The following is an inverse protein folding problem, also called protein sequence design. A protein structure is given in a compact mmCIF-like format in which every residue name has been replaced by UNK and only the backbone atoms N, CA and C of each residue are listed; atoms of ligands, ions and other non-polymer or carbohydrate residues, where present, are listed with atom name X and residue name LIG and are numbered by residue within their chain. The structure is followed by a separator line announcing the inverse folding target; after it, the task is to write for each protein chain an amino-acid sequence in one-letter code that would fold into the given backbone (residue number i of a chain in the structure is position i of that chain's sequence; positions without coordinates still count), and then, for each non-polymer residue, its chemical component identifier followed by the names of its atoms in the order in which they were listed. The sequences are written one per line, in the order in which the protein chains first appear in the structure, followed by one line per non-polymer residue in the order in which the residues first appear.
data_IF_424454852111
#
_entry.id   IF_424454852111
#
_cell.length_a   1.000
_cell.length_b   1.000
_cell.length_c   1.000
_cell.angle_alpha   90.00
_cell.angle_beta   90.00
_cell.angle_gamma   90.00
#
_symmetry.space_group_name_H-M   'P 1'
#
loop_
_entity.id
_entity.type
_entity.pdbx_description
1 polymer ?
#
# COMPACT_ATOMS: atom_id res chain seq x y z
N UNK A 1 15.48 -9.85 1.06
CA UNK A 1 14.48 -8.66 0.90
C UNK A 1 14.64 -7.93 -0.05
N UNK A 2 13.28 -8.01 -1.44
CA UNK A 2 13.53 -7.07 -2.66
C UNK A 2 14.32 -5.64 -2.34
N UNK A 3 14.13 -4.80 -3.50
CA UNK A 3 14.10 -3.61 -3.84
C UNK A 3 13.23 -2.69 -4.07
N UNK A 4 11.87 -3.59 -4.05
CA UNK A 4 10.53 -3.13 -4.34
C UNK A 4 9.98 -1.75 -3.89
N UNK A 5 10.03 -0.70 -5.21
CA UNK A 5 9.38 0.19 -4.92
C UNK A 5 7.79 0.90 -5.47
N UNK A 6 7.57 -0.47 -6.39
CA UNK A 6 5.98 -0.43 -7.40
C UNK A 6 5.32 -1.66 -6.54
N UNK A 7 4.10 -1.51 -6.28
CA UNK A 7 3.11 -2.42 -6.25
C UNK A 7 2.05 -2.15 -7.01
N UNK A 8 1.58 -3.16 -7.91
CA UNK A 8 0.71 -3.06 -8.50
C UNK A 8 -0.95 -4.30 -8.39
N UNK A 9 -2.03 -3.65 -7.77
CA UNK A 9 -3.08 -4.23 -7.40
C UNK A 9 -3.85 -4.40 -7.99
N UNK A 10 -4.93 -5.88 -8.27
CA UNK A 10 -5.41 -5.64 -9.70
C UNK A 10 -7.10 -6.48 -8.89
N UNK A 11 -7.04 -6.05 -8.02
CA UNK A 11 -8.22 -6.74 -7.05
C UNK A 11 -8.69 -5.81 -6.40
N UNK A 12 -10.19 -5.79 -5.78
CA UNK A 12 -10.43 -4.91 -4.74
C UNK A 12 -10.39 -5.67 -3.67
N UNK A 13 -10.72 -5.19 -2.41
CA UNK A 13 -10.84 -5.82 -0.78
C UNK A 13 -11.62 -7.14 -0.81
N UNK A 14 -12.60 -6.36 -1.49
CA UNK A 14 -14.30 -7.00 -1.33
C UNK A 14 -14.79 -6.76 -2.66
N UNK A 15 -14.89 -8.12 -3.69
CA UNK A 15 -15.47 -8.13 -4.89
C UNK A 15 -16.83 -9.12 -4.44
N UNK A 16 -17.87 -8.41 -5.33
CA UNK A 16 -19.08 -9.18 -4.88
C UNK A 16 -19.72 -9.91 -3.48
N UNK A 17 -19.28 -9.11 -2.91
CA UNK A 17 -19.57 -9.55 -1.46
C UNK A 17 -18.57 -10.68 -0.97
N UNK A 18 -17.69 -11.02 -1.37
CA UNK A 18 -16.43 -11.72 -1.00
C UNK A 18 -15.13 -11.28 -1.19
N UNK A 19 -14.51 -11.63 0.42
CA UNK A 19 -13.27 -10.91 0.63
C UNK A 19 -12.21 -11.68 -0.48
N UNK A 20 -11.01 -10.51 -1.18
CA UNK A 20 -10.38 -10.86 -2.25
C UNK A 20 -9.09 -10.83 -1.64
N UNK A 21 -8.83 -9.56 -0.83
CA UNK A 21 -6.90 -9.48 -0.18
C UNK A 21 -7.74 -8.83 0.80
N UNK A 22 -6.53 -9.15 2.08
CA UNK A 22 -6.81 -8.71 2.94
C UNK A 22 -5.83 -6.65 2.71
N UNK A 23 -6.51 -6.01 3.36
CA UNK A 23 -5.43 -4.81 3.36
C UNK A 23 -4.23 -4.85 3.80
N UNK A 24 -3.07 -5.10 3.11
CA UNK A 24 -1.74 -5.08 4.30
C UNK A 24 -0.99 -3.63 4.38
N UNK A 25 -1.88 -2.42 3.89
CA UNK A 25 -1.26 -1.21 3.69
C UNK A 25 -2.60 -0.62 4.96
N UNK A 26 -1.54 0.74 5.65
CA UNK A 26 -2.16 1.85 6.44
C UNK A 26 -3.76 2.60 5.85
N UNK A 27 -3.92 2.67 7.00
CA UNK A 27 -5.26 3.85 6.64
C UNK A 27 -4.35 5.06 5.90
N UNK A 28 -5.05 5.97 5.02
CA UNK A 28 -4.47 7.40 4.81
C UNK A 28 -4.07 8.34 5.74
N UNK A 29 -2.73 8.63 5.89
CA UNK A 29 -2.46 9.71 6.93
C UNK A 29 -2.05 8.92 7.90
N UNK A 30 -2.00 7.49 8.33
CA UNK A 30 -1.72 6.63 9.61
C UNK A 30 -0.41 5.62 8.98
N UNK A 31 0.10 5.29 10.63
CA UNK A 31 1.48 4.42 10.48
C UNK A 31 1.21 2.92 11.38
N UNK A 32 1.46 2.04 10.46
CA UNK A 32 1.34 0.76 11.02
C UNK A 32 2.41 -0.12 11.21
N UNK A 33 2.64 -0.87 12.36
CA UNK A 33 3.80 -1.46 12.25
C UNK A 33 3.40 -3.36 11.50
N UNK A 34 4.35 -3.74 10.51
CA UNK A 34 4.35 -4.69 10.03
C UNK A 34 5.56 -5.84 10.05
N UNK A 35 5.71 -6.89 11.47
CA UNK A 35 6.95 -6.58 12.03
C UNK A 35 7.85 -6.03 12.31
N UNK A 36 9.20 -5.75 11.69
CA UNK A 36 9.77 -5.16 11.67
C UNK A 36 10.54 -4.09 10.62
N UNK A 37 8.97 -3.88 9.49
CA UNK A 37 8.68 -2.61 8.93
C UNK A 37 7.57 -1.72 9.65
N UNK A 38 7.97 -0.89 9.22
CA UNK A 38 6.97 0.58 9.50
C UNK A 38 6.57 0.91 8.09
N UNK A 39 5.25 1.06 7.86
CA UNK A 39 4.92 1.80 7.13
C UNK A 39 3.80 3.06 7.40
N UNK A 40 3.95 3.98 6.45
CA UNK A 40 3.57 4.95 6.59
C UNK A 40 3.14 5.61 4.90
N UNK A 41 1.37 5.74 5.70
CA UNK A 41 0.83 6.87 4.46
C UNK A 41 1.42 7.82 4.82
N UNK A 42 1.25 8.24 3.18
CA UNK A 42 2.20 9.81 2.50
C UNK A 42 0.72 10.45 1.82
N UNK A 43 0.40 9.74 0.78
CA UNK A 43 -0.69 10.52 0.16
C UNK A 43 -1.69 9.05 -0.37
N UNK A 44 -2.76 9.31 -0.71
CA UNK A 44 -3.68 8.52 -1.73
C UNK A 44 -4.52 9.77 -2.43
N UNK A 45 -4.62 9.16 -3.83
CA UNK A 45 -5.20 10.04 -5.02
C UNK A 45 -5.92 9.16 -5.72
N UNK A 46 -7.19 9.54 -6.01
CA UNK A 46 -7.86 9.09 -6.54
C UNK A 46 -8.32 9.44 -8.09
N UNK A 47 -7.63 8.68 -9.14
CA UNK A 47 -8.22 8.38 -10.70
C UNK A 47 -9.55 8.30 -11.43
N UNK A 48 -9.37 8.24 -12.28
CA UNK A 48 -10.88 7.44 -13.04
C UNK A 48 -10.91 5.76 -12.93
N UNK A 49 -9.72 4.99 -13.35
CA UNK A 49 -9.68 3.83 -13.55
C UNK A 49 -8.87 3.21 -12.20
N UNK A 50 -7.71 4.01 -11.06
CA UNK A 50 -7.51 3.53 -10.14
C UNK A 50 -7.03 4.20 -9.06
N UNK A 51 -6.69 4.08 -7.97
CA UNK A 51 -5.96 4.57 -6.51
C UNK A 51 -4.37 4.50 -6.68
N UNK A 52 -3.94 5.53 -6.33
CA UNK A 52 -2.18 5.72 -6.41
C UNK A 52 -2.14 5.92 -4.63
N UNK A 53 -1.71 5.15 -3.96
CA UNK A 53 -1.11 5.39 -2.86
C UNK A 53 0.72 5.49 -3.02
N UNK A 54 1.23 6.30 -2.22
CA UNK A 54 2.12 6.59 -1.47
C UNK A 54 2.77 6.31 -0.27
N UNK A 55 3.39 5.34 -0.16
CA UNK A 55 4.18 5.22 1.21
C UNK A 55 5.41 5.45 1.61
N UNK A 56 5.72 5.76 2.86
CA UNK A 56 7.33 5.46 3.04
C UNK A 56 7.74 4.21 4.27
N UNK A 57 8.48 3.29 3.54
CA UNK A 57 8.89 1.99 4.02
C UNK A 57 10.10 1.98 4.56
N UNK A 58 9.91 1.87 6.24
CA UNK A 58 11.36 1.38 6.64
C UNK A 58 11.67 0.19 7.47
N UNK A 59 12.73 0.07 7.74
CA UNK A 59 13.09 -0.81 8.49
C UNK A 59 14.66 -0.68 9.51
N UNK A 60 15.46 -1.38 10.22
CA UNK A 60 15.98 -0.79 10.69
C UNK A 60 17.35 -0.19 10.31
N UNK A 61 17.34 -0.53 8.91
CA UNK A 61 18.77 -0.20 7.91
C UNK A 61 18.35 0.65 6.81
N UNK A 62 17.36 0.40 6.23
CA UNK A 62 16.73 1.35 4.85
C UNK A 62 15.81 1.82 5.12
N UNK A 63 15.53 2.83 4.22
CA UNK A 63 13.91 3.66 4.14
C UNK A 63 13.47 4.14 2.63
N UNK A 64 12.58 3.80 2.39
CA UNK A 64 12.56 3.68 1.03
C UNK A 64 10.88 4.28 0.60
N UNK A 65 10.69 4.96 -0.60
CA UNK A 65 9.39 4.97 -0.97
C UNK A 65 8.93 4.16 -1.73
N UNK A 66 7.09 3.66 -1.74
CA UNK A 66 6.97 2.84 -2.29
C UNK A 66 5.11 2.87 -3.22
N UNK A 67 5.03 3.37 -4.28
CA UNK A 67 4.09 3.45 -4.63
C UNK A 67 3.21 2.47 -5.06
N UNK A 68 1.94 2.59 -4.44
CA UNK A 68 1.00 1.53 -4.73
C UNK A 68 -0.05 1.52 -5.66
N UNK A 69 -0.47 1.45 -7.17
CA UNK A 69 -1.68 1.16 -7.88
C UNK A 69 -2.38 0.67 -7.48
N UNK A 70 -3.89 0.60 -7.13
CA UNK A 70 -5.01 -0.40 -7.07
C UNK A 70 -5.99 0.14 -8.19
N UNK A 71 -5.31 -0.89 -9.59
CA UNK A 71 -6.56 -0.86 -10.56
C UNK A 71 -8.54 -1.14 -9.79
N UNK A 72 -9.73 -0.66 -9.70
CA UNK A 72 -10.44 -0.68 -9.17
C UNK A 72 -11.86 -0.81 -10.13
#
# INVERSE_FOLDING_TARGET
QEDVRVIVMITNEVEKGKKKCERYWPLTWQEERYDDLTVKSISETCYEDYLLREFDVSDKHTCRTIYQFQFT
#
